data_IF_643961110670
#
_entry.id   IF_643961110670
#
_cell.length_a   1.000
_cell.length_b   1.000
_cell.length_c   1.000
_cell.angle_alpha   90.00
_cell.angle_beta   90.00
_cell.angle_gamma   90.00
#
_symmetry.space_group_name_H-M   'P 1'
#
loop_
_entity.id
_entity.type
_entity.pdbx_description
1 polymer ?
#
# COMPACT_ATOMS: atom_id res chain seq x y z
N UNK A 1 -27.93 4.39 22.26
CA UNK A 1 -27.58 3.42 22.25
C UNK A 1 -26.26 3.26 22.90
N UNK A 2 -25.94 1.63 23.53
CA UNK A 2 -25.04 1.93 24.41
C UNK A 2 -23.68 1.79 23.28
N UNK A 3 -22.36 2.48 23.85
CA UNK A 3 -21.37 2.58 23.25
C UNK A 3 -20.56 1.51 23.59
N UNK A 4 -20.07 0.55 22.64
CA UNK A 4 -18.93 -0.54 22.86
C UNK A 4 -18.08 -0.32 23.19
N UNK A 5 -17.33 -0.97 24.36
CA UNK A 5 -16.16 -0.83 24.49
C UNK A 5 -15.25 -2.24 24.42
N UNK A 6 -13.66 -1.64 23.62
CA UNK A 6 -13.07 -2.86 23.44
C UNK A 6 -11.77 -3.09 24.00
N UNK A 7 -11.22 -4.19 24.20
CA UNK A 7 -10.37 -3.95 25.06
C UNK A 7 -9.14 -3.76 23.55
N UNK A 8 -7.63 -3.15 23.91
CA UNK A 8 -6.78 -2.96 22.88
C UNK A 8 -6.22 -4.09 21.61
N UNK A 9 -6.49 -5.34 22.78
CA UNK A 9 -6.06 -6.69 21.91
C UNK A 9 -7.52 -6.62 21.07
N UNK A 10 -8.59 -6.54 21.14
CA UNK A 10 -9.47 -6.82 20.99
C UNK A 10 -9.64 -5.50 19.33
N UNK A 11 -9.10 -4.55 19.29
CA UNK A 11 -8.88 -3.03 18.78
C UNK A 11 -7.45 -4.20 17.59
N UNK A 12 -6.62 -4.92 17.71
CA UNK A 12 -5.84 -5.14 17.20
C UNK A 12 -6.35 -6.49 16.21
N UNK A 13 -7.28 -7.28 16.72
CA UNK A 13 -7.55 -8.37 16.00
C UNK A 13 -8.63 -7.81 15.26
N UNK A 14 -9.11 -6.49 15.48
CA UNK A 14 -10.13 -5.96 13.74
C UNK A 14 -9.69 -5.51 13.08
N UNK A 15 -8.34 -4.78 13.43
CA UNK A 15 -7.38 -4.26 12.53
C UNK A 15 -7.05 -5.34 11.68
N UNK A 16 -6.50 -5.93 12.38
CA UNK A 16 -5.83 -7.49 11.32
C UNK A 16 -6.99 -8.31 10.38
N UNK A 17 -8.06 -8.51 11.07
CA UNK A 17 -9.50 -8.96 10.78
C UNK A 17 -10.17 -8.49 9.39
N UNK A 18 -10.04 -6.70 9.32
CA UNK A 18 -10.46 -5.93 8.62
C UNK A 18 -9.08 -6.51 6.91
N UNK A 19 -8.04 -6.12 7.48
CA UNK A 19 -7.23 -6.32 6.25
C UNK A 19 -7.16 -7.97 5.73
N UNK A 20 -7.68 -8.54 6.28
CA UNK A 20 -7.87 -9.51 5.84
C UNK A 20 -6.65 -10.80 5.99
N UNK A 21 -5.61 -10.62 7.52
CA UNK A 21 -4.67 -11.14 7.52
C UNK A 21 -4.76 -11.88 8.18
N UNK A 22 -6.35 -12.42 8.80
CA UNK A 22 -6.59 -13.32 9.58
C UNK A 22 -7.36 -14.60 8.91
N UNK A 23 -6.98 -14.58 7.71
CA UNK A 23 -7.43 -15.61 6.58
C UNK A 23 -6.46 -16.56 6.37
N UNK A 24 -7.06 -17.51 5.95
CA UNK A 24 -6.54 -18.97 5.41
C UNK A 24 -5.80 -18.59 3.64
N UNK A 25 -4.62 -18.68 4.13
CA UNK A 25 -4.25 -18.38 2.55
C UNK A 25 -4.37 -19.70 1.48
N UNK A 26 -5.39 -19.35 0.16
CA UNK A 26 -5.55 -20.10 -0.42
C UNK A 26 -4.71 -21.14 -1.14
N UNK A 27 -4.40 -22.59 -1.33
CA UNK A 27 -3.47 -23.05 -1.85
C UNK A 27 -3.32 -22.53 -3.68
N UNK A 28 -4.04 -21.78 -3.99
CA UNK A 28 -3.68 -22.01 -5.63
C UNK A 28 -4.51 -20.13 -5.63
N UNK A 29 -3.78 -19.59 -5.86
CA UNK A 29 -3.92 -18.14 -5.74
C UNK A 29 -5.06 -17.56 -7.44
N UNK A 30 -6.00 -16.93 -7.28
CA UNK A 30 -6.69 -16.46 -8.63
C UNK A 30 -6.93 -15.36 -8.85
N UNK A 31 -7.30 -14.81 -10.21
CA UNK A 31 -7.49 -13.74 -10.10
C UNK A 31 -8.41 -12.57 -9.83
N UNK A 32 -9.51 -13.55 -9.60
CA UNK A 32 -10.14 -13.36 -8.30
C UNK A 32 -10.00 -13.09 -6.73
N UNK A 33 -9.24 -13.92 -6.10
CA UNK A 33 -8.60 -13.55 -4.80
C UNK A 33 -7.24 -12.19 -4.75
N UNK A 34 -6.68 -12.34 -5.91
CA UNK A 34 -6.43 -10.97 -6.46
C UNK A 34 -7.33 -9.46 -6.12
N UNK A 35 -8.33 -9.35 -7.03
CA UNK A 35 -9.59 -8.29 -6.99
C UNK A 35 -10.14 -8.13 -5.63
N UNK A 36 -10.17 -9.53 -5.28
CA UNK A 36 -11.31 -9.69 -3.78
C UNK A 36 -10.25 -8.80 -2.52
N UNK A 37 -8.91 -9.07 -2.79
CA UNK A 37 -7.77 -8.98 -1.87
C UNK A 37 -7.94 -7.32 -1.62
N UNK A 38 -7.53 -6.60 -3.08
CA UNK A 38 -7.18 -5.03 -3.26
C UNK A 38 -9.19 -4.61 -3.03
N UNK A 39 -9.94 -4.89 -3.29
CA UNK A 39 -11.45 -4.49 -2.96
C UNK A 39 -11.19 -4.51 -1.33
N UNK A 40 -11.04 -5.22 -0.50
CA UNK A 40 -10.73 -5.00 0.84
C UNK A 40 -10.25 -3.98 1.46
N UNK A 41 -9.34 -4.41 1.25
CA UNK A 41 -8.19 -3.25 1.85
C UNK A 41 -8.29 -1.86 1.00
N UNK A 42 -9.03 -1.98 -0.05
CA UNK A 42 -9.23 -0.77 -0.74
C UNK A 42 -8.12 0.12 -1.97
N UNK A 43 -6.94 -0.57 -1.54
CA UNK A 43 -5.75 0.41 -2.73
C UNK A 43 -4.55 -0.62 -2.01
N UNK A 44 -3.46 -0.20 -3.19
CA UNK A 44 -2.24 -0.70 -3.37
C UNK A 44 -1.55 0.02 -3.43
N UNK A 45 -0.74 0.46 -2.53
CA UNK A 45 0.50 1.62 -2.82
C UNK A 45 1.94 1.16 -4.08
N UNK A 46 1.65 1.81 -5.12
CA UNK A 46 2.94 1.40 -5.78
C UNK A 46 4.09 2.51 -5.43
N UNK A 47 5.13 1.77 -5.13
CA UNK A 47 6.51 1.89 -4.99
C UNK A 47 7.54 1.10 -6.09
N UNK A 48 8.71 2.32 -6.54
CA UNK A 48 9.93 1.61 -7.31
C UNK A 48 10.79 1.25 -6.51
N UNK A 49 10.86 0.83 -5.64
CA UNK A 49 11.74 0.64 -4.80
C UNK A 49 11.62 -1.08 -5.28
N UNK A 50 13.19 -2.19 -5.57
CA UNK A 50 12.92 -3.15 -5.70
C UNK A 50 13.89 -4.32 -5.18
N UNK A 51 14.24 -3.54 -3.94
CA UNK A 51 15.14 -4.66 -3.27
C UNK A 51 14.87 -6.05 -3.05
N UNK A 52 13.61 -6.30 -2.15
CA UNK A 52 12.77 -7.47 -2.52
C UNK A 52 12.32 -8.37 -3.74
N UNK A 53 11.13 -7.19 -3.79
CA UNK A 53 10.09 -7.22 -4.34
C UNK A 53 9.54 -5.60 -4.40
N UNK A 54 9.20 -5.27 -5.53
CA UNK A 54 8.11 -3.84 -5.76
C UNK A 54 7.15 -4.10 -4.51
N UNK A 55 6.69 -3.15 -3.27
CA UNK A 55 6.19 -2.45 -2.70
C UNK A 55 4.53 -3.02 -3.13
N UNK A 56 4.16 -2.56 -3.78
CA UNK A 56 2.75 -3.58 -4.09
C UNK A 56 2.24 -4.64 -4.35
N UNK A 57 3.31 -5.74 -4.46
CA UNK A 57 3.44 -7.08 -4.42
C UNK A 57 3.39 -7.71 -3.12
N UNK A 58 4.17 -7.13 -2.31
CA UNK A 58 4.15 -7.74 -0.97
C UNK A 58 2.53 -7.81 -0.20
N UNK A 59 1.78 -6.53 -0.09
CA UNK A 59 0.47 -7.29 0.34
C UNK A 59 -0.21 -7.61 0.03
N UNK A 60 -0.28 -8.42 -0.99
CA UNK A 60 -1.16 -9.50 -1.66
C UNK A 60 -0.30 -10.95 -1.46
N UNK A 61 0.98 -10.65 -1.08
CA UNK A 61 1.79 -11.95 -0.62
C UNK A 61 1.70 -12.36 0.74
N UNK A 62 1.71 -11.11 1.82
CA UNK A 62 1.04 -11.20 2.87
C UNK A 62 -0.13 -11.65 3.39
N UNK A 63 -1.48 -11.57 2.69
CA UNK A 63 -2.33 -12.16 2.77
C UNK A 63 -3.28 -13.24 2.15
N UNK A 64 -2.06 -13.56 0.61
CA UNK A 64 -2.41 -14.69 -0.15
C UNK A 64 -1.49 -15.47 0.00
N UNK A 65 -0.71 -15.43 0.22
CA UNK A 65 0.76 -16.55 0.40
C UNK A 65 1.55 -16.16 -1.38
N UNK A 66 2.21 -17.27 -1.71
CA UNK A 66 2.81 -17.56 -3.25
C UNK A 66 1.61 -17.42 -4.13
N UNK A 67 1.66 -16.50 -5.43
CA UNK A 67 0.93 -15.95 -6.13
C UNK A 67 1.67 -15.52 -7.74
N UNK A 68 1.21 -15.91 -8.92
CA UNK A 68 1.89 -15.37 -9.84
C UNK A 68 1.57 -14.11 -9.99
N UNK A 69 2.95 -13.42 -9.92
CA UNK A 69 3.14 -11.60 -9.94
C UNK A 69 2.16 -11.01 -11.22
N UNK A 70 2.29 -11.94 -12.56
CA UNK A 70 1.04 -11.68 -13.53
C UNK A 70 -0.13 -11.51 -13.39
N UNK A 71 -1.10 -12.01 -12.26
CA UNK A 71 -2.36 -11.76 -11.86
C UNK A 71 -2.84 -10.66 -12.05
N UNK A 72 -1.49 -9.54 -11.26
CA UNK A 72 -1.34 -8.00 -11.10
C UNK A 72 -1.55 -7.52 -12.41
N UNK A 73 -0.75 -8.09 -13.09
CA UNK A 73 -0.77 -7.27 -14.77
C UNK A 73 -1.65 -7.18 -15.24
N UNK A 74 -2.32 -8.48 -15.15
CA UNK A 74 -3.55 -9.16 -15.72
C UNK A 74 -4.61 -8.34 -15.52
N UNK A 75 -4.73 -8.03 -14.24
CA UNK A 75 -5.52 -6.80 -13.93
C UNK A 75 -5.68 -5.73 -13.62
N UNK A 76 -4.61 -4.97 -14.02
CA UNK A 76 -4.45 -3.78 -14.58
C UNK A 76 -4.21 -3.19 -15.77
N UNK A 77 -3.94 -4.27 -16.62
CA UNK A 77 -3.60 -4.05 -18.16
C UNK A 77 -4.31 -4.77 -19.11
N UNK A 78 -5.32 -5.88 -18.88
CA UNK A 78 -6.24 -6.20 -19.43
C UNK A 78 -7.52 -5.64 -19.57
N UNK A 79 -8.41 -5.84 -20.55
CA UNK A 79 -9.71 -5.29 -20.29
C UNK A 79 -10.70 -7.20 -20.30
N UNK A 80 -11.27 -6.52 -19.75
CA UNK A 80 -11.75 -5.71 -18.98
C UNK A 80 -11.51 -5.62 -17.37
N UNK A 81 -10.52 -4.33 -17.38
CA UNK A 81 -9.77 -4.19 -16.44
C UNK A 81 -10.44 -3.89 -14.87
N UNK A 82 -10.31 -4.46 -13.87
CA UNK A 82 -9.95 -4.30 -12.57
C UNK A 82 -9.58 -3.76 -11.53
N UNK A 83 -8.19 -3.40 -11.64
CA UNK A 83 -7.42 -2.45 -10.99
C UNK A 83 -6.95 -1.35 -11.80
N UNK A 84 -6.95 0.34 -11.49
CA UNK A 84 -6.70 1.52 -11.81
C UNK A 84 -5.57 1.92 -11.59
N UNK A 85 -4.60 2.50 -12.24
CA UNK A 85 -3.41 3.26 -11.36
C UNK A 85 -3.73 5.11 -11.42
N UNK A 86 -3.92 5.45 -10.11
CA UNK A 86 -4.30 7.14 -9.62
C UNK A 86 -3.97 7.42 -8.50
N UNK A 87 -4.00 8.33 -7.82
CA UNK A 87 -3.51 9.06 -6.85
C UNK A 87 -4.57 8.51 -5.65
N UNK A 88 -4.00 7.74 -4.53
CA UNK A 88 -5.04 7.58 -3.59
C UNK A 88 -4.12 8.24 -2.35
N UNK A 89 -3.83 6.98 -1.57
CA UNK A 89 -2.66 7.24 -0.10
C UNK A 89 -1.54 7.83 -0.93
N UNK A 90 -1.26 7.30 -1.69
CA UNK A 90 0.17 7.50 -2.95
C UNK A 90 -0.27 7.10 -4.20
N UNK A 91 0.73 7.13 -5.18
CA UNK A 91 0.80 6.31 -6.73
C UNK A 91 0.12 4.89 -6.36
N UNK A 92 -1.00 4.61 -6.79
CA UNK A 92 -1.90 3.49 -6.02
C UNK A 92 -2.73 2.46 -7.02
N UNK A 93 -2.71 1.02 -6.97
CA UNK A 93 -4.07 0.96 -7.63
C UNK A 93 -4.73 0.83 -7.03
N UNK A 94 -6.31 0.92 -7.52
CA UNK A 94 -7.59 0.83 -6.58
C UNK A 94 -8.55 0.12 -7.48
N UNK A 95 -9.50 -0.35 -7.03
CA UNK A 95 -10.53 -0.84 -7.67
C UNK A 95 -11.33 -0.54 -8.88
N UNK A 96 -11.81 -0.45 -9.92
CA UNK A 96 -12.15 0.19 -11.08
C UNK A 96 -13.38 0.93 -10.17
N UNK A 97 -14.23 0.14 -9.25
CA UNK A 97 -15.25 1.25 -8.85
C UNK A 97 -14.73 2.17 -7.78
N UNK A 98 -13.75 2.37 -7.63
CA UNK A 98 -13.07 3.13 -6.96
C UNK A 98 -12.38 4.78 -7.38
N UNK A 99 -12.16 4.13 -8.71
CA UNK A 99 -11.06 5.09 -9.85
C UNK A 99 -12.50 6.01 -9.90
N UNK A 100 -13.37 5.98 -9.67
CA UNK A 100 -14.16 7.71 -9.94
C UNK A 100 -14.31 8.50 -8.64
N UNK A 101 -14.09 8.14 -7.97
CA UNK A 101 -14.75 8.77 -6.26
C UNK A 101 -13.19 9.27 -6.24
N UNK A 102 -12.03 9.46 -7.34
CA UNK A 102 -10.92 10.11 -6.42
C UNK A 102 -10.37 10.96 -7.65
N UNK A 103 -11.72 11.41 -8.74
CA UNK A 103 -11.05 11.89 -9.88
C UNK A 103 -11.45 13.66 -9.55
N UNK A 104 -12.25 13.87 -8.28
CA UNK A 104 -12.44 15.33 -8.46
C UNK A 104 -10.65 15.68 -7.49
N UNK A 105 -10.76 15.12 -6.86
CA UNK A 105 -9.22 15.62 -6.10
C UNK A 105 -8.06 16.31 -7.14
N UNK A 106 -8.25 17.07 -7.95
CA UNK A 106 -6.49 17.46 -7.95
C UNK A 106 -5.43 17.75 -7.33
N UNK A 107 -4.47 16.68 -7.35
CA UNK A 107 -3.23 17.30 -6.48
C UNK A 107 -2.68 18.96 -6.86
N UNK A 108 -2.51 19.77 -5.70
CA UNK A 108 -1.81 21.09 -5.92
C UNK A 108 -0.36 20.25 -5.66
N UNK A 109 0.41 20.69 -6.46
CA UNK A 109 2.00 20.24 -6.87
C UNK A 109 2.61 21.36 -5.96
N UNK A 110 3.57 21.68 -5.69
CA UNK A 110 4.39 22.72 -4.64
C UNK A 110 4.92 23.53 -5.94
N UNK A 111 4.55 24.58 -5.68
CA UNK A 111 5.01 25.71 -6.74
C UNK A 111 4.30 25.55 -8.39
N UNK A 112 3.55 24.65 -8.30
CA UNK A 112 2.42 24.54 -9.48
C UNK A 112 0.97 24.67 -9.06
N UNK A 113 0.56 25.55 -9.95
CA UNK A 113 -0.86 25.63 -10.21
C UNK A 113 -1.37 24.83 -11.23
N UNK A 114 -1.68 23.71 -11.67
CA UNK A 114 -2.54 22.87 -12.34
C UNK A 114 -3.59 23.42 -13.59
N UNK A 115 -4.15 24.03 -12.97
CA UNK A 115 -5.45 25.09 -13.51
C UNK A 115 -5.01 26.12 -14.28
N UNK A 116 -4.01 27.37 -13.87
CA UNK A 116 -3.15 28.20 -14.59
C UNK A 116 -2.39 27.76 -15.40
N UNK A 117 -1.56 26.74 -15.22
CA UNK A 117 -0.94 26.05 -16.35
C UNK A 117 -1.75 25.34 -17.58
N UNK A 118 -2.39 24.97 -17.38
CA UNK A 118 -3.52 24.54 -18.40
C UNK A 118 -4.17 25.81 -19.05
N UNK A 119 -4.70 26.77 -18.47
CA UNK A 119 -5.14 27.99 -18.92
C UNK A 119 -4.32 28.61 -20.21
N UNK A 120 -3.07 29.01 -19.31
CA UNK A 120 -2.07 29.76 -19.98
C UNK A 120 -1.56 28.86 -21.16
N UNK A 121 -1.46 27.04 -21.24
CA UNK A 121 -0.74 26.50 -22.62
C UNK A 121 -2.31 25.54 -23.27
N UNK A 122 -2.99 26.07 -23.09
CA UNK A 122 -3.96 25.16 -23.98
C UNK A 122 -3.23 24.06 -24.89
N UNK A 123 -2.76 24.66 -26.09
CA UNK A 123 -2.37 23.94 -26.96
C UNK A 123 -1.48 23.19 -26.71
N UNK A 124 -0.41 22.80 -25.66
CA UNK A 124 0.42 21.88 -25.34
C UNK A 124 -0.72 20.99 -24.46
N UNK A 125 -1.86 21.20 -23.84
CA UNK A 125 -2.12 19.98 -23.51
C UNK A 125 -3.27 19.63 -24.24
N UNK A 126 -3.72 19.70 -25.31
CA UNK A 126 -4.30 19.78 -26.29
C UNK A 126 -3.75 18.70 -27.44
N UNK A 127 -2.31 18.71 -27.33
CA UNK A 127 -1.51 18.18 -27.93
C UNK A 127 -1.31 17.11 -27.48
N UNK A 128 -0.62 17.06 -26.13
CA UNK A 128 -0.68 15.39 -25.30
C UNK A 128 -1.81 14.96 -25.40
N UNK A 129 -3.22 15.22 -25.39
CA UNK A 129 -4.57 14.67 -25.60
C UNK A 129 -4.47 13.94 -26.93
N UNK A 130 -4.09 15.02 -27.98
CA UNK A 130 -4.33 14.37 -29.41
C UNK A 130 -3.70 13.49 -29.81
N UNK A 131 -1.96 13.58 -29.22
CA UNK A 131 -1.13 12.50 -29.78
C UNK A 131 -1.62 11.23 -29.11
N UNK A 132 -1.94 10.98 -27.60
CA UNK A 132 -2.19 9.88 -27.09
C UNK A 132 -3.82 9.36 -27.33
N UNK A 133 -4.65 10.08 -28.04
CA UNK A 133 -6.07 9.46 -28.72
C UNK A 133 -5.59 8.91 -30.06
N UNK A 134 -4.77 9.32 -30.87
CA UNK A 134 -4.03 9.14 -32.36
C UNK A 134 -3.40 7.84 -32.18
N UNK A 135 -2.56 8.11 -31.11
CA UNK A 135 -1.70 6.57 -31.15
C UNK A 135 -1.60 5.39 -30.20
N UNK A 136 -2.78 5.66 -29.22
CA UNK A 136 -3.47 5.18 -28.07
C UNK A 136 -2.02 4.83 -27.02
N UNK A 137 -1.82 3.69 -25.95
CA UNK A 137 -1.23 4.16 -25.01
C UNK A 137 0.14 4.15 -25.28
N UNK A 138 0.96 5.23 -24.30
CA UNK A 138 2.34 6.12 -25.07
C UNK A 138 2.62 6.23 -23.37
N UNK A 139 4.67 5.77 -23.34
CA UNK A 139 5.07 6.23 -22.48
C UNK A 139 5.14 7.73 -22.57
N UNK A 140 5.72 8.45 -21.35
CA UNK A 140 6.04 9.96 -21.56
C UNK A 140 7.34 10.10 -22.63
N UNK A 141 8.19 9.34 -22.89
CA UNK A 141 9.26 8.87 -23.38
C UNK A 141 8.95 8.98 -25.43
N UNK A 142 8.08 8.00 -25.60
CA UNK A 142 7.05 8.15 -26.92
C UNK A 142 6.58 9.20 -26.91
N UNK A 143 5.66 10.19 -26.54
CA UNK A 143 4.73 11.35 -26.33
C UNK A 143 5.85 12.37 -27.12
N UNK A 144 6.90 12.40 -25.89
CA UNK A 144 8.12 13.42 -26.46
C UNK A 144 8.46 13.44 -27.71
N UNK A 145 8.51 12.38 -28.56
CA UNK A 145 9.26 11.82 -29.80
C UNK A 145 8.00 12.68 -31.01
N UNK A 146 6.65 12.90 -30.26
CA UNK A 146 6.09 12.95 -31.33
C UNK A 146 6.08 14.97 -31.23
N UNK A 147 6.02 15.76 -29.81
CA UNK A 147 6.41 16.82 -30.26
C UNK A 147 7.59 17.27 -30.44
N UNK A 148 7.48 18.80 -30.70
CA UNK A 148 8.86 19.63 -30.89
C UNK A 148 9.81 19.62 -29.68
N UNK A 149 10.68 20.26 -30.40
CA UNK A 149 12.25 20.01 -29.64
C UNK A 149 11.96 21.43 -28.03
N UNK A 150 10.94 22.24 -28.03
CA UNK A 150 11.02 23.45 -26.95
C UNK A 150 9.89 22.55 -26.03
N UNK A 151 8.86 21.69 -26.80
CA UNK A 151 8.18 20.98 -25.58
C UNK A 151 8.75 19.37 -25.15
N UNK A 152 9.55 19.05 -26.01
CA UNK A 152 10.41 17.73 -25.73
C UNK A 152 11.56 18.03 -24.44
N UNK A 153 12.64 19.31 -24.39
CA UNK A 153 13.75 19.33 -23.53
C UNK A 153 13.00 19.71 -22.60
N UNK A 154 14.01 19.39 -21.00
CA UNK A 154 14.14 19.82 -19.56
C UNK A 154 14.71 21.42 -19.84
N UNK A 155 14.00 22.00 -19.12
CA UNK A 155 14.78 23.21 -18.75
C UNK A 155 16.00 23.26 -18.31
N UNK A 156 16.99 24.02 -18.39
CA UNK A 156 17.86 23.63 -17.47
C UNK A 156 18.09 25.28 -16.50
N UNK A 157 18.39 24.41 -15.35
CA UNK A 157 19.14 25.59 -14.22
C UNK A 157 17.77 25.66 -13.57
N UNK A 158 17.45 25.32 -12.49
CA UNK A 158 16.29 25.17 -11.39
C UNK A 158 16.19 24.39 -10.71
N UNK A 159 16.52 24.54 -9.64
CA UNK A 159 16.62 23.01 -8.35
C UNK A 159 15.04 22.93 -8.13
N UNK A 160 14.46 21.91 -8.44
CA UNK A 160 12.95 20.91 -8.28
C UNK A 160 12.90 20.51 -9.45
N UNK A 161 11.46 19.63 -9.68
CA UNK A 161 10.83 18.82 -10.64
C UNK A 161 10.95 19.74 -11.94
N UNK A 162 12.51 19.55 -12.89
CA UNK A 162 12.58 19.67 -13.98
C UNK A 162 12.00 18.85 -14.80
N UNK A 163 10.39 18.84 -15.43
CA UNK A 163 9.82 17.95 -16.26
C UNK A 163 9.56 18.96 -17.81
N UNK A 164 10.31 17.85 -18.27
CA UNK A 164 9.53 18.42 -19.76
C UNK A 164 8.29 19.01 -20.01
N UNK A 165 8.19 20.26 -20.63
CA UNK A 165 6.51 20.41 -20.97
C UNK A 165 5.60 19.37 -20.97
N UNK A 166 5.89 18.37 -21.90
CA UNK A 166 5.33 17.32 -22.01
C UNK A 166 4.79 16.46 -21.04
N UNK A 167 5.88 16.33 -20.03
CA UNK A 167 5.43 15.54 -18.88
C UNK A 167 4.92 16.09 -17.90
N UNK A 168 5.15 17.28 -17.91
CA UNK A 168 4.12 18.07 -16.78
C UNK A 168 2.86 18.27 -17.42
N UNK A 169 2.21 18.52 -18.38
CA UNK A 169 0.97 18.54 -19.27
C UNK A 169 0.40 16.91 -18.94
N UNK A 170 1.09 15.89 -19.32
CA UNK A 170 1.12 14.57 -18.83
C UNK A 170 0.75 14.33 -17.24
N UNK A 171 1.36 14.36 -16.16
CA UNK A 171 1.07 14.58 -14.84
C UNK A 171 -0.51 15.15 -14.30
N UNK A 172 -0.55 16.10 -15.17
CA UNK A 172 -1.21 17.16 -14.87
C UNK A 172 -2.81 16.57 -15.49
N UNK A 173 -2.73 15.40 -16.59
CA UNK A 173 -3.96 15.42 -17.25
C UNK A 173 -4.15 13.88 -16.51
N UNK A 174 -3.26 13.03 -16.31
CA UNK A 174 -3.14 12.14 -15.05
C UNK A 174 -3.55 12.15 -13.79
N UNK A 175 -3.40 13.53 -13.18
CA UNK A 175 -3.94 14.23 -11.95
C UNK A 175 -5.85 14.48 -11.93
N UNK A 176 -6.11 14.88 -13.22
CA UNK A 176 -7.39 15.48 -13.59
C UNK A 176 -8.18 14.04 -13.81
N UNK A 177 -7.86 13.01 -14.02
CA UNK A 177 -8.17 11.56 -14.27
C UNK A 177 -8.50 11.46 -16.18
N UNK A 178 -8.28 12.71 -16.95
CA UNK A 178 -8.13 12.34 -18.30
C UNK A 178 -7.68 11.02 -19.20
N UNK A 179 -6.46 11.42 -17.85
CA UNK A 179 -5.35 10.07 -18.97
C UNK A 179 -5.03 9.36 -17.29
N UNK A 180 -5.03 7.97 -17.74
CA UNK A 180 -4.38 6.63 -16.70
C UNK A 180 -3.18 6.31 -16.90
N UNK A 181 -2.55 5.42 -16.55
CA UNK A 181 -2.09 4.51 -16.80
C UNK A 181 -2.55 3.14 -17.36
N UNK A 182 -2.55 2.91 -18.32
CA UNK A 182 -2.77 1.65 -19.20
C UNK A 182 -2.43 0.46 -18.81
N UNK A 183 -0.81 0.68 -18.25
CA UNK A 183 0.02 -0.68 -17.94
C UNK A 183 1.05 0.39 -17.35
N UNK A 184 1.87 -0.70 -16.69
CA UNK A 184 3.32 -0.29 -16.50
C UNK A 184 4.32 -1.47 -17.42
N UNK A 185 5.38 -0.80 -18.61
CA UNK A 185 6.21 -1.60 -19.08
C UNK A 185 7.19 -2.20 -18.28
N UNK A 186 8.25 -2.45 -18.71
CA UNK A 186 8.92 -3.63 -18.28
C UNK A 186 9.84 -3.02 -17.42
N UNK A 187 10.47 -1.70 -17.90
CA UNK A 187 10.97 -0.60 -17.26
C UNK A 187 10.48 0.15 -16.48
N UNK A 188 8.97 -0.29 -15.97
CA UNK A 188 8.04 -0.25 -14.59
C UNK A 188 7.77 1.44 -14.98
N UNK A 189 7.56 2.34 -16.31
CA UNK A 189 7.31 3.24 -16.78
C UNK A 189 5.62 3.47 -16.72
N UNK A 190 5.11 4.07 -16.62
CA UNK A 190 3.58 4.29 -16.77
C UNK A 190 3.52 4.73 -18.52
N UNK A 191 2.53 3.77 -18.92
CA UNK A 191 2.03 3.76 -20.78
C UNK A 191 0.54 4.79 -20.20
N UNK A 192 0.67 5.45 -20.77
CA UNK A 192 -0.96 6.19 -20.75
C UNK A 192 -1.79 6.02 -21.63
N UNK A 193 -2.85 5.89 -21.01
CA UNK A 193 -4.02 6.18 -22.55
C UNK A 193 -5.36 6.85 -22.03
N UNK A 194 -6.25 7.06 -22.49
CA UNK A 194 -7.21 8.40 -22.59
C UNK A 194 -8.16 7.74 -21.24
N UNK A 195 -8.62 7.92 -19.99
CA UNK A 195 -9.26 6.57 -19.14
C UNK A 195 -10.47 5.91 -19.49
N UNK A 196 -11.40 7.15 -20.67
CA UNK A 196 -12.52 6.69 -21.44
C UNK A 196 -12.16 4.94 -22.02
N UNK A 197 -10.99 5.00 -22.73
CA UNK A 197 -10.45 3.89 -22.94
C UNK A 197 -10.26 2.49 -21.76
N UNK A 198 -9.74 3.01 -21.22
CA UNK A 198 -9.12 2.32 -19.92
C UNK A 198 -10.23 1.85 -18.74
N UNK A 199 -11.39 2.63 -18.63
CA UNK A 199 -12.15 2.17 -17.99
C UNK A 199 -13.09 1.48 -18.36
N UNK A 200 -13.38 -0.26 -17.29
CA UNK A 200 -14.50 -0.93 -17.45
C UNK A 200 -15.93 -0.13 -17.95
N UNK A 201 -16.34 -0.75 -19.31
CA UNK A 201 -17.16 -0.04 -19.55
C UNK A 201 -19.09 0.20 -18.91
N UNK A 202 -18.48 -1.00 -17.79
CA UNK A 202 -19.92 -0.41 -16.73
C UNK A 202 -19.74 0.79 -15.68
N UNK A 203 -18.13 1.08 -16.09
CA UNK A 203 -17.96 2.19 -15.04
C UNK A 203 -18.24 4.03 -15.90
N UNK A 204 -19.19 4.27 -15.49
CA UNK A 204 -19.38 5.82 -16.11
C UNK A 204 -18.12 6.45 -15.94
N UNK A 205 -17.97 7.12 -17.06
CA UNK A 205 -16.90 7.58 -17.32
C UNK A 205 -16.48 9.24 -17.38
N UNK A 206 -17.77 9.66 -17.51
CA UNK A 206 -17.91 10.93 -17.87
C UNK A 206 -18.45 12.05 -16.73
N UNK A 207 -19.19 11.29 -15.68
CA UNK A 207 -19.58 12.12 -14.55
C UNK A 207 -18.75 11.96 -13.37
N UNK A 208 -17.71 12.22 -12.75
CA UNK A 208 -17.55 11.72 -10.89
C UNK A 208 -18.74 12.53 -10.50
N UNK A 209 -19.30 11.58 -9.37
CA UNK A 209 -20.00 11.88 -8.46
C UNK A 209 -19.53 13.10 -7.61
N UNK A 210 -20.23 13.68 -7.15
CA UNK A 210 -20.04 15.10 -6.19
C UNK A 210 -18.81 14.66 -5.20
N UNK A 211 -18.48 15.91 -5.45
CA UNK A 211 -17.10 15.24 -4.15
C UNK A 211 -17.59 15.22 -2.52
N UNK A 212 -19.01 15.81 -1.89
CA UNK A 212 -19.36 15.42 -0.85
C UNK A 212 -19.57 13.95 -0.83
N UNK A 213 -19.88 13.35 -2.14
CA UNK A 213 -20.63 11.75 -2.33
C UNK A 213 -19.43 11.02 -1.96
N UNK A 214 -18.14 11.69 -2.68
CA UNK A 214 -17.28 10.76 -3.14
C UNK A 214 -16.19 10.25 -1.36
N UNK A 215 -16.35 11.81 -0.77
CA UNK A 215 -15.79 11.47 0.15
C UNK A 215 -16.30 10.47 1.30
N UNK A 216 -17.70 10.61 1.06
CA UNK A 216 -18.32 9.67 1.99
C UNK A 216 -18.02 8.46 1.61
N UNK A 217 -18.25 7.93 0.39
CA UNK A 217 -17.96 6.57 0.04
C UNK A 217 -16.57 6.31 0.09
N UNK A 218 -15.37 7.30 -0.04
CA UNK A 218 -14.00 6.92 0.82
C UNK A 218 -13.83 6.23 1.77
N UNK A 219 -14.43 7.53 2.87
CA UNK A 219 -14.49 6.62 4.12
C UNK A 219 -15.42 5.74 4.26
N UNK A 220 -16.46 5.30 3.93
CA UNK A 220 -16.77 3.81 3.60
C UNK A 220 -15.60 3.09 3.76
N UNK A 221 -14.75 2.91 2.19
CA UNK A 221 -14.15 2.33 2.33
C UNK A 221 -13.37 1.99 3.56
N UNK A 222 -12.01 3.13 3.89
CA UNK A 222 -11.39 3.32 4.65
C UNK A 222 -11.79 2.78 5.88
N UNK A 223 -12.94 2.72 6.52
CA UNK A 223 -13.61 2.64 7.71
C UNK A 223 -13.68 1.18 8.13
N UNK A 224 -14.02 0.42 6.61
CA UNK A 224 -14.13 -1.56 6.39
C UNK A 224 -12.31 -1.73 6.58
N UNK A 225 -11.83 -0.99 5.67
CA UNK A 225 -10.27 -1.47 5.72
C UNK A 225 -9.64 -1.41 6.75
N UNK A 226 -9.31 0.03 7.56
CA UNK A 226 -9.20 -0.31 9.05
C UNK A 226 -9.93 -1.24 9.68
N UNK A 227 -11.10 -1.25 9.85
CA UNK A 227 -11.71 -2.21 10.42
C UNK A 227 -12.74 -0.63 12.11
N UNK A 228 -11.09 -0.34 12.54
CA UNK A 228 -11.55 0.68 13.50
C UNK A 228 -10.76 1.45 13.08
N UNK A 229 -10.47 2.83 13.21
CA UNK A 229 -10.07 4.35 13.72
C UNK A 229 -10.38 5.43 14.32
N UNK A 230 -9.86 6.47 14.07
CA UNK A 230 -10.01 7.88 14.13
C UNK A 230 -10.65 8.42 12.59
N UNK A 231 -11.21 9.91 12.94
CA UNK A 231 -11.27 10.58 11.98
C UNK A 231 -9.97 11.01 10.78
N UNK A 232 -8.89 10.90 11.61
CA UNK A 232 -7.99 11.09 11.30
C UNK A 232 -6.91 9.93 10.36
N UNK A 233 -7.34 8.68 11.00
CA UNK A 233 -7.10 7.23 10.19
C UNK A 233 -7.65 6.43 8.99
N UNK A 234 -8.87 7.70 8.82
CA UNK A 234 -9.43 7.32 7.76
C UNK A 234 -9.33 8.41 6.76
N UNK A 235 -9.12 9.96 6.93
CA UNK A 235 -8.73 10.63 6.54
C UNK A 235 -7.03 10.32 5.37
N UNK A 236 -6.12 10.06 6.24
CA UNK A 236 -4.90 9.11 5.65
C UNK A 236 -5.03 8.30 4.68
N UNK A 237 -5.92 7.45 5.19
CA UNK A 237 -6.26 6.37 3.63
C UNK A 237 -6.40 6.48 2.25
N UNK A 238 -6.84 7.94 2.36
CA UNK A 238 -7.19 8.34 1.15
C UNK A 238 -6.37 10.01 0.84
N UNK A 239 -5.69 10.26 1.77
CA UNK A 239 -5.17 12.02 2.02
C UNK A 239 -6.34 12.72 1.75
N UNK A 240 -7.51 12.23 2.43
CA UNK A 240 -8.74 13.41 2.32
C UNK A 240 -8.05 14.58 3.38
N UNK A 241 -9.28 15.91 3.43
CA UNK A 241 -9.21 16.38 4.19
C UNK A 241 -9.72 16.10 5.57
N UNK A 242 -9.34 16.63 6.75
CA UNK A 242 -10.14 15.87 7.93
C UNK A 242 -11.19 16.49 8.23
N UNK A 243 -11.33 17.90 7.75
CA UNK A 243 -12.83 18.53 8.10
C UNK A 243 -13.67 17.72 7.43
N UNK A 244 -13.74 17.75 6.23
CA UNK A 244 -14.44 16.42 5.07
C UNK A 244 -14.85 15.15 4.99
N UNK A 245 -13.36 14.64 6.38
CA UNK A 245 -13.66 13.24 6.42
C UNK A 245 -14.24 13.36 7.60
N UNK A 246 -14.43 14.25 8.57
CA UNK A 246 -15.57 14.11 9.83
C UNK A 246 -16.90 14.41 9.05
N UNK A 247 -17.08 15.40 8.40
CA UNK A 247 -18.54 15.51 7.80
C UNK A 247 -19.09 13.79 7.45
N UNK A 248 -18.10 13.05 6.61
CA UNK A 248 -18.70 11.81 6.15
C UNK A 248 -18.87 11.08 7.22
N UNK A 249 -17.80 11.49 8.47
CA UNK A 249 -18.05 10.56 9.18
C UNK A 249 -19.20 10.69 10.48
N UNK A 250 -19.49 11.65 10.41
CA UNK A 250 -20.98 12.05 11.08
C UNK A 250 -22.32 11.47 10.05
N UNK A 251 -22.43 11.87 8.96
CA UNK A 251 -23.29 11.31 7.97
C UNK A 251 -23.41 9.74 7.80
N UNK A 252 -21.98 8.64 8.05
CA UNK A 252 -22.46 7.32 7.97
C UNK A 252 -22.52 7.16 9.36
N UNK A 253 -22.41 7.89 10.50
CA UNK A 253 -23.01 7.26 11.38
C UNK A 253 -24.09 7.45 11.71
N UNK A 254 -25.03 9.10 11.38
CA UNK A 254 -26.46 9.03 11.40
C UNK A 254 -26.94 8.30 10.37
N UNK A 255 -26.83 7.31 9.37
CA UNK A 255 -27.08 6.58 9.02
C UNK A 255 -26.76 5.59 9.16
N UNK A 256 -26.17 4.65 10.84
CA UNK A 256 -25.85 3.19 11.18
C UNK A 256 -25.31 2.61 10.58
N UNK A 257 -24.34 3.29 9.39
CA UNK A 257 -23.02 2.43 8.88
C UNK A 257 -21.52 2.52 10.19
N UNK A 258 -21.42 3.69 10.81
CA UNK A 258 -20.42 3.53 11.61
C UNK A 258 -20.97 3.77 12.98
N UNK A 259 -20.35 3.22 13.75
CA UNK A 259 -20.61 3.12 15.18
C UNK A 259 -19.70 3.72 16.08
N UNK A 260 -20.07 4.47 16.89
CA UNK A 260 -18.85 5.23 18.04
C UNK A 260 -18.65 4.05 18.84
N UNK A 261 -17.19 3.60 18.96
CA UNK A 261 -16.68 3.00 19.69
C UNK A 261 -15.40 3.31 21.02
N UNK A 262 -15.42 2.56 22.22
CA UNK A 262 -13.75 3.06 22.93
C UNK A 262 -13.39 2.12 22.65
N UNK A 263 -11.86 2.70 23.55
CA UNK A 263 -10.78 0.95 23.43
C UNK A 263 -10.41 1.75 24.70
N UNK A 264 -10.14 1.01 25.59
CA UNK A 264 -9.22 0.66 26.93
C UNK A 264 -8.07 1.46 26.75
N UNK A 265 -7.94 2.61 27.65
CA UNK A 265 -6.76 3.17 27.35
C UNK A 265 -6.26 4.10 26.38
N UNK A 266 -7.07 4.66 25.71
CA UNK A 266 -7.65 5.24 24.50
C UNK A 266 -8.59 6.45 24.54
N UNK A 267 -8.18 7.95 25.16
CA UNK A 267 -9.32 9.10 25.72
C UNK A 267 -9.67 10.02 24.46
N UNK A 268 -10.31 9.23 23.29
CA UNK A 268 -10.45 9.98 21.95
C UNK A 268 -11.67 9.30 21.24
N UNK A 269 -12.32 9.84 20.29
CA UNK A 269 -12.93 8.90 19.86
C UNK A 269 -13.27 8.28 18.63
N UNK A 270 -13.85 7.48 18.32
CA UNK A 270 -13.27 6.01 17.76
C UNK A 270 -14.57 5.87 16.90
N UNK A 271 -14.40 5.27 15.63
CA UNK A 271 -15.40 4.72 14.98
C UNK A 271 -15.15 3.34 14.59
N UNK A 272 -16.10 2.07 14.23
CA UNK A 272 -16.36 1.15 13.97
C UNK A 272 -17.11 1.14 12.73
N UNK A 273 -16.89 0.48 11.63
CA UNK A 273 -18.29 -0.13 10.95
C UNK A 273 -18.72 -0.93 11.49
N UNK A 274 -20.10 -1.19 10.99
CA UNK A 274 -21.11 -1.88 12.11
C UNK A 274 -21.34 -3.20 11.96
N UNK A 275 -20.85 -3.03 10.45
CA UNK A 275 -20.68 -5.38 10.56
C UNK A 275 -19.22 -5.18 10.10
N UNK A 276 -18.45 -4.51 10.91
CA UNK A 276 -16.88 -5.59 11.28
C UNK A 276 -17.13 -6.09 12.64
N UNK A 277 -16.57 -7.41 12.25
CA UNK A 277 -16.36 -8.34 13.02
C UNK A 277 -15.57 -8.34 14.09
N UNK A 278 -15.59 -8.33 15.17
CA UNK A 278 -14.26 -8.85 16.48
C UNK A 278 -14.24 -10.40 17.13
N UNK A 279 -12.88 -10.62 16.37
CA UNK A 279 -12.39 -11.97 16.02
C UNK A 279 -12.05 -11.83 17.75
N UNK A 280 -12.41 -13.10 18.29
CA UNK A 280 -11.63 -13.97 19.34
C UNK A 280 -10.56 -14.27 19.45
N UNK A 281 -9.76 -14.47 18.19
CA UNK A 281 -8.11 -15.18 18.17
C UNK A 281 -7.78 -14.55 16.38
N UNK A 282 -6.33 -15.05 16.42
CA UNK A 282 -5.84 -14.72 15.20
C UNK A 282 -5.31 -15.54 14.92
N UNK A 283 -4.59 -16.32 13.90
CA UNK A 283 -3.72 -16.64 13.35
C UNK A 283 -2.65 -16.27 12.49
N UNK A 284 -2.91 -14.94 12.43
CA UNK A 284 -2.39 -14.47 11.16
C UNK A 284 -0.30 -14.42 11.49
N UNK A 285 0.41 -14.68 10.16
CA UNK A 285 1.66 -14.84 9.88
C UNK A 285 2.15 -13.75 8.65
N UNK A 286 2.83 -13.12 8.68
CA UNK A 286 3.09 -12.32 7.54
C UNK A 286 4.16 -10.91 7.72
N UNK A 287 5.49 -11.06 6.90
CA UNK A 287 6.00 -9.76 6.71
C UNK A 287 5.27 -8.92 6.29
N UNK A 288 5.35 -7.29 6.78
CA UNK A 288 4.48 -6.41 6.04
C UNK A 288 5.68 -5.49 5.61
N UNK A 289 5.84 -5.09 4.51
CA UNK A 289 5.83 -3.78 3.50
C UNK A 289 5.66 -2.76 4.04
N UNK A 290 6.69 -1.30 4.28
CA UNK A 290 6.35 -0.47 4.78
C UNK A 290 5.09 0.41 4.87
N UNK A 291 4.49 -0.14 2.92
CA UNK A 291 3.71 0.98 2.79
C UNK A 291 2.33 -0.30 3.02
N UNK A 292 2.08 -1.41 3.55
CA UNK A 292 1.28 -1.86 3.48
C UNK A 292 0.06 -1.21 4.17
N UNK A 293 -1.28 -1.62 4.09
CA UNK A 293 -2.03 -0.53 4.99
C UNK A 293 -2.61 -0.84 6.36
N UNK A 294 -2.26 -1.66 6.85
CA UNK A 294 -1.78 -2.22 8.04
C UNK A 294 -0.79 -1.02 8.71
N UNK A 295 0.49 -1.36 8.11
CA UNK A 295 1.59 0.07 8.69
C UNK A 295 1.68 1.16 8.28
N UNK A 296 1.46 1.78 7.34
CA UNK A 296 1.20 3.14 6.74
C UNK A 296 1.23 3.67 7.52
N UNK A 297 0.12 3.85 8.45
CA UNK A 297 -0.01 4.83 9.52
C UNK A 297 0.33 5.05 10.62
N UNK A 298 1.35 5.44 10.86
CA UNK A 298 2.85 4.94 11.89
C UNK A 298 2.14 5.57 12.90
N UNK A 299 1.31 6.65 13.44
CA UNK A 299 0.81 6.64 14.87
C UNK A 299 -0.57 5.60 15.26
N UNK A 300 -1.12 4.37 14.24
CA UNK A 300 -2.09 4.20 14.76
C UNK A 300 -1.32 2.74 14.51
N UNK A 301 0.02 2.38 14.08
CA UNK A 301 0.50 1.31 13.84
C UNK A 301 1.24 1.18 15.44
N UNK A 302 1.76 2.20 16.21
CA UNK A 302 2.46 2.40 16.96
C UNK A 302 1.41 2.19 18.37
N UNK A 303 0.02 2.90 18.41
CA UNK A 303 -1.02 2.74 18.95
C UNK A 303 -1.54 1.74 19.59
N UNK A 304 -1.41 0.64 18.20
CA UNK A 304 -2.29 -0.38 18.54
C UNK A 304 -1.23 -1.71 18.72
N UNK A 305 -0.05 -1.50 18.20
CA UNK A 305 0.95 -2.39 18.08
C UNK A 305 2.49 -2.21 19.57
N UNK A 306 2.37 -1.30 19.43
CA UNK A 306 3.44 -0.28 20.50
C UNK A 306 4.80 -0.29 19.67
N UNK A 307 4.42 -0.77 18.07
CA UNK A 307 5.98 -0.67 17.33
C UNK A 307 6.17 1.08 16.69
N UNK A 308 6.94 1.50 16.82
CA UNK A 308 7.72 2.77 16.45
C UNK A 308 8.46 2.13 15.53
N UNK A 309 7.89 3.00 14.09
CA UNK A 309 8.14 2.00 13.16
C UNK A 309 8.55 3.70 12.12
N UNK A 310 10.00 3.63 11.52
CA UNK A 310 10.70 4.63 10.64
C UNK A 310 11.09 3.60 9.52
N UNK A 311 10.84 4.21 8.77
CA UNK A 311 11.36 3.75 7.02
C UNK A 311 12.50 4.79 6.40
N UNK A 312 13.73 3.98 6.94
CA UNK A 312 14.80 3.98 6.62
C UNK A 312 15.83 4.43 4.99
N UNK A 313 15.11 4.29 4.28
CA UNK A 313 15.54 4.00 2.68
C UNK A 313 16.41 5.16 2.22
N UNK A 314 15.89 6.81 2.71
CA UNK A 314 16.86 7.96 2.28
C UNK A 314 17.91 8.17 3.90
N UNK A 315 17.49 7.72 4.54
CA UNK A 315 18.86 7.84 5.92
C UNK A 315 20.29 7.19 5.28
N UNK A 316 21.30 7.91 5.14
CA UNK A 316 22.54 7.25 5.07
C UNK A 316 23.14 6.07 5.70
N UNK A 317 23.57 4.87 5.03
CA UNK A 317 23.66 3.66 5.74
C UNK A 317 24.18 3.72 7.52
N UNK A 318 25.55 4.29 7.56
CA UNK A 318 26.15 4.95 8.62
C UNK A 318 24.70 5.33 10.08
N UNK A 319 23.87 6.02 9.66
CA UNK A 319 22.61 6.41 10.52
C UNK A 319 21.66 5.51 10.88
N UNK A 320 21.27 4.59 9.97
CA UNK A 320 20.25 3.79 10.18
C UNK A 320 20.35 2.80 11.33
N UNK A 321 19.30 2.50 12.14
CA UNK A 321 18.99 2.06 12.97
C UNK A 321 18.52 0.00 12.95
N UNK A 322 18.53 0.26 12.02
CA UNK A 322 17.41 -1.11 11.84
C UNK A 322 17.70 -1.85 10.66
N UNK A 323 17.92 -0.78 9.61
CA UNK A 323 18.63 -1.25 8.02
C UNK A 323 17.59 0.06 6.93
N UNK A 324 17.99 -0.80 5.76
CA UNK A 324 17.57 -0.12 4.43
C UNK A 324 15.72 -0.66 4.35
N UNK A 325 15.46 -1.45 3.99
CA UNK A 325 14.52 -2.34 3.41
C UNK A 325 13.64 -3.20 4.72
N UNK A 326 13.23 -2.64 5.69
CA UNK A 326 12.71 -3.14 7.13
C UNK A 326 11.31 -3.85 7.00
N UNK A 327 10.81 -4.72 6.83
CA UNK A 327 9.90 -5.46 7.26
C UNK A 327 9.11 -5.86 8.42
N UNK A 328 8.06 -5.06 9.00
CA UNK A 328 7.66 -5.64 10.23
C UNK A 328 7.14 -7.21 10.24
N UNK A 329 7.09 -8.07 11.15
CA UNK A 329 6.77 -9.69 11.41
C UNK A 329 5.75 -9.46 12.01
N UNK A 330 4.41 -9.41 11.74
CA UNK A 330 2.82 -10.01 12.12
C UNK A 330 2.68 -11.61 12.46
N UNK A 331 2.82 -12.12 14.06
CA UNK A 331 2.57 -13.15 14.67
C UNK A 331 1.20 -13.31 15.33
N UNK A 332 0.55 -13.58 15.05
CA UNK A 332 -1.08 -13.03 15.88
C UNK A 332 -1.53 -12.31 15.81
N UNK A 333 -1.80 -11.46 16.75
CA UNK A 333 -2.06 -10.28 17.42
C UNK A 333 -0.64 -9.14 17.48
N UNK A 334 0.50 -9.57 17.28
CA UNK A 334 1.89 -8.95 17.84
C UNK A 334 2.55 -8.58 16.34
N UNK A 335 3.10 -7.18 16.59
CA UNK A 335 4.58 -7.15 15.42
C UNK A 335 5.80 -7.68 16.41
N UNK A 336 6.10 -8.74 16.37
CA UNK A 336 7.37 -9.12 17.04
C UNK A 336 8.54 -8.81 16.78
N UNK A 337 8.95 -8.42 15.64
CA UNK A 337 10.15 -8.81 14.98
C UNK A 337 10.26 -7.28 13.57
N UNK A 338 11.37 -7.14 13.25
CA UNK A 338 11.94 -6.66 12.06
C UNK A 338 12.80 -7.07 11.44
N UNK A 339 13.08 -7.08 10.06
CA UNK A 339 14.10 -7.60 9.64
C UNK A 339 14.19 -6.68 8.24
N UNK A 340 15.01 -6.89 7.78
CA UNK A 340 15.73 -5.98 6.94
C UNK A 340 16.18 -7.17 5.74
N UNK A 341 15.93 -7.09 4.60
CA UNK A 341 15.60 -7.78 3.48
C UNK A 341 16.14 -7.40 2.37
N UNK A 342 16.94 -8.37 1.68
CA UNK A 342 17.25 -8.33 -0.04
C UNK A 342 17.17 -9.24 -1.05
N UNK A 343 16.56 -9.84 -1.78
CA UNK A 343 16.32 -10.68 -2.72
C UNK A 343 17.76 -10.61 -3.44
N UNK A 344 18.96 -11.18 -3.58
CA UNK A 344 20.04 -11.31 -4.14
C UNK A 344 19.78 -12.04 -5.55
N UNK A 345 19.34 -11.04 -6.73
CA UNK A 345 18.96 -11.79 -7.65
C UNK A 345 19.76 -12.43 -8.48
N UNK A 346 21.38 -12.21 -8.21
CA UNK A 346 22.64 -12.49 -9.07
C UNK A 346 22.73 -13.61 -8.56
N UNK A 347 22.52 -14.39 -6.93
CA UNK A 347 22.96 -16.11 -6.53
C UNK A 347 21.60 -16.32 -5.91
N UNK A 348 20.87 -15.89 -6.50
CA UNK A 348 19.55 -16.29 -6.28
C UNK A 348 19.04 -16.66 -5.01
N UNK A 349 19.30 -15.92 -4.17
CA UNK A 349 19.01 -16.61 -2.48
C UNK A 349 18.07 -15.15 -1.98
N UNK A 350 17.20 -15.15 -0.73
CA UNK A 350 17.08 -14.16 -0.12
C UNK A 350 17.93 -14.15 1.05
N UNK A 351 18.52 -12.42 1.14
CA UNK A 351 19.55 -12.40 2.44
C UNK A 351 18.71 -11.48 3.39
N UNK A 352 18.86 -12.14 4.73
CA UNK A 352 18.33 -11.42 6.15
C UNK A 352 19.49 -10.78 6.43
N UNK A 353 19.70 -9.38 6.17
CA UNK A 353 20.67 -8.22 6.12
C UNK A 353 20.69 -7.77 7.42
N UNK A 354 19.80 -7.83 8.47
CA UNK A 354 18.97 -7.81 9.64
C UNK A 354 18.16 -8.19 10.20
N UNK A 355 18.09 -8.11 11.62
CA UNK A 355 16.81 -9.17 12.33
C UNK A 355 16.74 -8.70 13.87
N UNK A 356 15.74 -7.91 14.20
CA UNK A 356 15.46 -7.47 15.62
C UNK A 356 13.87 -8.25 15.99
N UNK A 357 14.03 -8.33 17.30
CA UNK A 357 12.55 -9.05 18.21
C UNK A 357 12.64 -7.40 18.59
N UNK A 358 11.04 -7.51 18.42
CA UNK A 358 10.59 -6.23 19.30
C UNK A 358 10.23 -6.73 20.66
N UNK A 359 10.67 -5.53 21.85
CA UNK A 359 9.65 -5.66 23.43
C UNK A 359 8.20 -6.19 23.20
N UNK A 360 7.75 -7.01 23.84
CA UNK A 360 6.73 -6.91 24.20
C UNK A 360 5.77 -5.74 25.10
N UNK A 361 4.72 -5.51 23.93
CA UNK A 361 4.35 -4.37 23.55
C UNK A 361 2.52 -4.17 23.28
N UNK A 362 1.94 -3.48 23.35
CA UNK A 362 1.72 -1.97 24.01
C UNK A 362 1.16 -2.25 25.47
N UNK A 363 1.01 -3.30 26.26
CA UNK A 363 0.45 -3.56 27.53
C UNK A 363 0.48 -4.78 27.83
N UNK A 364 0.07 -4.44 29.42
CA UNK A 364 0.45 -6.15 29.74
C UNK A 364 -0.28 -7.05 29.07
N UNK A 365 -1.66 -7.07 29.14
CA UNK A 365 -2.30 -8.05 28.32
C UNK A 365 -1.54 -8.54 27.37
N UNK A 366 -1.06 -7.40 25.88
CA UNK A 366 0.20 -8.30 25.49
C UNK A 366 0.89 -8.97 25.40
N UNK A 367 2.01 -8.55 26.70
CA UNK A 367 3.47 -8.77 27.07
C UNK A 367 2.43 -10.31 27.61
N UNK A 368 1.33 -10.64 28.27
CA UNK A 368 0.85 -12.08 28.76
C UNK A 368 0.74 -13.17 27.12
N UNK A 369 0.55 -12.55 26.21
CA UNK A 369 0.39 -13.36 25.32
C UNK A 369 1.69 -13.30 24.18
N UNK A 370 2.80 -12.75 24.42
CA UNK A 370 3.77 -12.61 23.35
C UNK A 370 4.23 -13.83 23.11
N UNK A 371 4.82 -14.33 21.92
CA UNK A 371 5.10 -15.19 21.76
C UNK A 371 6.93 -15.38 22.04
N UNK A 372 6.91 -16.73 22.48
CA UNK A 372 8.58 -17.12 23.43
C UNK A 372 9.51 -16.42 21.66
N UNK A 373 10.48 -16.70 22.65
CA UNK A 373 11.63 -15.96 21.49
C UNK A 373 11.84 -17.10 20.28
N UNK A 374 11.42 -18.89 20.96
CA UNK A 374 11.82 -19.93 19.76
C UNK A 374 10.54 -19.76 18.62
N UNK A 375 9.81 -19.60 19.27
CA UNK A 375 8.06 -19.43 18.18
C UNK A 375 8.72 -18.29 17.21
N UNK A 376 9.05 -17.28 18.09
CA UNK A 376 9.25 -16.03 17.12
C UNK A 376 10.07 -16.35 15.66
N UNK A 377 11.45 -17.17 16.52
CA UNK A 377 12.12 -17.53 15.05
C UNK A 377 12.21 -18.64 13.92
N UNK A 378 11.41 -19.46 14.52
CA UNK A 378 10.57 -20.78 13.92
C UNK A 378 9.32 -20.11 13.15
N UNK A 379 8.37 -19.15 13.29
CA UNK A 379 7.64 -18.82 12.35
C UNK A 379 7.81 -17.90 11.22
N UNK A 380 9.03 -17.19 11.82
CA UNK A 380 9.62 -16.22 10.54
C UNK A 380 10.71 -16.08 9.52
N UNK A 381 11.34 -17.74 10.05
CA UNK A 381 11.79 -18.56 9.22
C UNK A 381 10.65 -19.47 7.89
N UNK A 382 9.51 -19.95 8.47
CA UNK A 382 8.36 -20.20 7.60
C UNK A 382 7.68 -19.48 6.81
N UNK A 383 7.73 -18.21 7.05
CA UNK A 383 7.32 -17.06 6.27
C UNK A 383 8.61 -16.34 5.32
N UNK A 384 10.08 -16.66 5.69
CA UNK A 384 10.99 -16.18 4.72
C UNK A 384 11.01 -17.15 3.91
N UNK A 385 11.01 -18.39 4.19
CA UNK A 385 10.70 -19.74 3.31
C UNK A 385 9.90 -19.31 2.19
N UNK A 386 8.55 -18.78 2.63
CA UNK A 386 7.46 -18.43 2.26
C UNK A 386 8.17 -17.38 0.88
N UNK A 387 8.05 -16.52 1.35
CA UNK A 387 8.93 -15.22 0.19
C UNK A 387 9.76 -15.79 -0.54
N UNK A 388 10.82 -16.51 0.13
CA UNK A 388 12.51 -16.85 -0.81
C UNK A 388 11.26 -17.85 -2.08
N UNK A 389 10.34 -18.45 -1.77
CA UNK A 389 10.17 -19.64 -2.52
C UNK A 389 9.09 -19.37 -3.45
N UNK A 390 8.32 -17.70 -3.42
CA UNK A 390 7.98 -16.91 -3.79
C UNK A 390 8.51 -15.83 -5.14
N UNK A 391 9.75 -15.57 -4.39
CA UNK A 391 10.63 -15.10 -5.41
C UNK A 391 10.97 -15.48 -5.87
N UNK A 392 11.35 -17.19 -6.55
CA UNK A 392 12.47 -18.28 -6.84
C UNK A 392 13.78 -18.07 -6.45
N UNK A 393 14.09 -17.33 -5.15
CA UNK A 393 15.21 -17.70 -4.48
C UNK A 393 14.98 -19.18 -3.38
N UNK A 394 16.39 -20.14 -4.23
CA UNK A 394 16.70 -21.20 -3.81
C UNK A 394 16.88 -21.59 -2.59
N UNK A 395 17.36 -20.01 -1.72
CA UNK A 395 17.59 -20.31 -0.20
C UNK A 395 17.14 -18.58 0.69
N UNK A 396 17.42 -19.11 1.29
CA UNK A 396 17.26 -17.96 3.02
C UNK A 396 18.71 -17.58 3.44
N UNK A 397 19.34 -17.14 3.84
CA UNK A 397 20.97 -16.45 4.24
C UNK A 397 20.96 -15.56 5.26
N UNK A 398 21.12 -15.73 6.37
CA UNK A 398 21.61 -14.55 6.91
C UNK A 398 23.09 -13.60 6.60
N UNK A 399 22.94 -12.40 6.44
CA UNK A 399 24.42 -11.79 6.41
C UNK A 399 25.66 -12.28 7.29
N UNK A 400 26.63 -12.09 6.92
CA UNK A 400 27.84 -12.66 8.01
C UNK A 400 27.73 -11.33 8.88
N UNK A 401 27.76 -11.68 10.01
CA UNK A 401 27.58 -10.44 11.25
C UNK A 401 26.60 -9.26 11.01
N UNK A 402 25.35 -10.05 10.76
CA UNK A 402 24.20 -9.46 10.46
C UNK A 402 23.76 -8.84 11.52
N UNK A 403 23.46 -7.35 11.69
CA UNK A 403 23.18 -6.46 13.31
C UNK A 403 21.69 -6.74 13.51
N UNK A 404 21.69 -7.16 14.84
CA UNK A 404 20.26 -7.02 15.65
C UNK A 404 19.85 -8.41 16.20
N UNK A 405 19.08 -8.46 17.16
CA UNK A 405 19.54 -9.75 18.53
C UNK A 405 18.67 -10.91 17.54
N UNK A 406 18.20 -11.03 16.93
CA UNK A 406 17.31 -12.36 15.98
C UNK A 406 18.34 -12.58 14.77
N UNK A 407 19.17 -12.24 14.44
CA UNK A 407 20.33 -12.71 13.37
C UNK A 407 20.75 -13.59 13.46
N UNK A 408 21.39 -14.09 14.70
CA UNK A 408 22.07 -14.94 15.70
C UNK A 408 21.55 -16.45 15.53
N UNK A 409 20.08 -16.23 15.95
CA UNK A 409 19.18 -17.39 16.03
C UNK A 409 18.40 -17.62 14.89
N UNK A 410 18.02 -16.83 13.89
CA UNK A 410 17.98 -17.12 12.40
C UNK A 410 19.19 -18.11 11.72
N UNK A 411 20.67 -17.54 12.22
CA UNK A 411 21.42 -18.66 11.59
C UNK A 411 21.48 -19.38 12.22
N UNK A 412 21.67 -19.97 12.98
CA UNK A 412 21.68 -20.98 13.95
C UNK A 412 20.44 -21.83 13.31
N UNK A 413 19.03 -21.42 13.19
CA UNK A 413 18.05 -22.12 12.89
C UNK A 413 17.91 -23.21 11.57
N UNK A 414 18.49 -22.05 10.55
CA UNK A 414 18.65 -22.09 9.38
C UNK A 414 19.76 -23.26 8.83
N UNK A 415 20.86 -23.30 9.46
CA UNK A 415 22.01 -23.71 9.24
C UNK A 415 21.71 -25.51 10.31
N UNK A 416 20.54 -25.71 10.86
CA UNK A 416 19.94 -27.08 11.27
C UNK A 416 19.25 -27.37 10.22
N UNK A 417 18.38 -26.79 9.61
CA UNK A 417 17.18 -26.56 8.29
C UNK A 417 18.02 -27.81 7.36
N UNK A 418 19.38 -27.15 6.47
CA UNK A 418 19.87 -27.31 5.56
C UNK A 418 20.42 -29.14 5.86
N UNK A 419 20.59 -29.27 7.76
CA UNK A 419 21.45 -30.95 7.85
C UNK A 419 20.54 -31.82 7.61
N UNK A 420 19.05 -31.52 7.46
CA UNK A 420 18.27 -32.67 7.66
C UNK A 420 17.18 -32.84 6.47
N UNK A 421 17.61 -31.87 5.34
CA UNK A 421 17.35 -32.53 3.57
C UNK A 421 18.60 -32.34 3.01
#
# INVERSE_FOLDING_TARGET
MTVRTLSLAQARRVAIAAQGLDRQRPDIVSLRHITDTIKRIGLLQIDSVNIVARAHLLPLLARLGPYDIGLVGRASARAPRRILETWAHEASYVPATTFPLLTWNRRRWPGMDPEALAAEHPELFRLVRDIVADHGPLTSREIEAFADAAHAKRPHGQWGWEWSPVKTALEILFDAGELTPARRNAQFERVYDLTSRALPPDIPSQIPPAKDEAIIELVRIASRAHGIGTVRCFADYFRLNQRETRRAVDALQAHGELLPVTVTGWNRPLWMHSQTRVPRRTNARALLVPFDPLVFERRRLLELFGMHYRLEIYTPAHKRTYGYYVLPFLLGEHLVARVDLKYDRKHGVLVVRAAYAEPPGPDDAARATWPDRTTRGKELIAELTTMASWLGAGDVVVEDAAPGDLSADLHELLSYNTLIT
#
